data_IF_472296925456
#
_entry.id   IF_472296925456
#
_cell.length_a   1.000
_cell.length_b   1.000
_cell.length_c   1.000
_cell.angle_alpha   90.00
_cell.angle_beta   90.00
_cell.angle_gamma   90.00
#
_symmetry.space_group_name_H-M   'P 1'
#
loop_
_entity.id
_entity.type
_entity.pdbx_description
1 polymer ?
#
# COMPACT_ATOMS: atom_id res chain seq x y z
N UNK A 1 -32.87 -8.69 -13.01
CA UNK A 1 -31.63 -7.90 -13.35
C UNK A 1 -31.95 -6.13 -12.76
N UNK A 2 -31.31 -5.87 -11.92
CA UNK A 2 -32.23 -4.71 -11.86
C UNK A 2 -30.66 -3.72 -12.94
N UNK A 3 -31.00 -2.81 -13.40
CA UNK A 3 -30.59 -2.50 -14.40
C UNK A 3 -29.87 -1.27 -14.07
N UNK A 4 -28.24 -1.22 -13.56
CA UNK A 4 -27.25 -0.16 -13.07
C UNK A 4 -27.77 0.86 -14.04
N UNK A 5 -28.33 1.88 -12.73
CA UNK A 5 -28.04 3.29 -13.45
C UNK A 5 -26.83 3.62 -13.51
N UNK A 6 -25.84 4.29 -14.59
CA UNK A 6 -24.75 4.72 -14.96
C UNK A 6 -24.67 6.39 -14.20
N UNK A 7 -24.01 5.34 -12.81
CA UNK A 7 -23.18 6.95 -12.32
C UNK A 7 -22.77 7.89 -12.58
N UNK A 8 -22.58 9.57 -12.26
CA UNK A 8 -21.01 10.41 -12.58
C UNK A 8 -20.69 10.32 -10.96
N UNK A 9 -19.60 9.56 -11.60
CA UNK A 9 -18.58 9.73 -9.87
C UNK A 9 -17.56 10.58 -9.92
N UNK A 10 -17.13 11.70 -9.16
CA UNK A 10 -15.95 12.54 -9.05
C UNK A 10 -14.95 11.61 -8.15
N UNK A 11 -13.81 11.54 -8.56
CA UNK A 11 -12.72 10.91 -7.80
C UNK A 11 -11.90 12.03 -7.32
N UNK A 12 -11.56 12.62 -6.27
CA UNK A 12 -10.65 13.64 -5.81
C UNK A 12 -9.15 13.03 -4.96
N UNK A 13 -8.01 13.05 -5.86
CA UNK A 13 -6.78 12.88 -5.80
C UNK A 13 -6.56 11.61 -6.86
N UNK A 14 -5.41 11.64 -7.75
CA UNK A 14 -5.13 10.46 -8.36
C UNK A 14 -3.80 9.72 -8.53
N UNK A 15 -3.64 9.38 -6.64
CA UNK A 15 -2.89 8.47 -6.41
C UNK A 15 -3.34 7.48 -6.35
N UNK A 16 -2.76 6.20 -6.02
CA UNK A 16 -2.46 5.02 -5.84
C UNK A 16 -4.40 4.40 -5.78
N UNK A 17 -4.89 4.70 -4.95
CA UNK A 17 -6.19 4.42 -4.55
C UNK A 17 -7.38 4.87 -5.37
N UNK A 18 -7.50 6.63 -5.86
CA UNK A 18 -8.27 6.90 -6.40
C UNK A 18 -8.41 6.74 -7.74
N UNK A 19 -7.10 6.34 -8.67
CA UNK A 19 -6.70 5.88 -9.96
C UNK A 19 -7.48 4.90 -10.18
N UNK A 20 -6.64 3.61 -9.36
CA UNK A 20 -7.35 2.43 -9.55
C UNK A 20 -8.62 2.39 -8.86
N UNK A 21 -9.87 3.05 -8.01
CA UNK A 21 -10.84 3.08 -7.98
C UNK A 21 -12.05 3.79 -9.29
N UNK A 22 -11.37 4.53 -9.48
CA UNK A 22 -12.02 5.51 -10.85
C UNK A 22 -12.13 4.54 -12.52
N UNK A 23 -10.85 4.39 -12.60
CA UNK A 23 -10.18 3.40 -13.91
C UNK A 23 -11.59 2.08 -13.41
N UNK A 24 -11.57 1.32 -12.55
CA UNK A 24 -12.35 0.39 -11.88
C UNK A 24 -13.95 0.55 -12.55
N UNK A 25 -13.97 1.55 -11.67
CA UNK A 25 -15.75 1.69 -11.91
C UNK A 25 -16.17 2.50 -13.11
N UNK A 26 -15.00 2.77 -13.60
CA UNK A 26 -15.37 3.47 -15.73
C UNK A 26 -15.80 2.26 -16.39
N UNK A 27 -14.83 1.06 -16.08
CA UNK A 27 -15.26 0.08 -16.79
C UNK A 27 -16.31 -1.13 -16.66
N UNK A 28 -16.90 -0.66 -15.50
CA UNK A 28 -18.14 -1.15 -14.91
C UNK A 28 -19.27 -0.02 -15.85
N UNK A 29 -19.02 0.97 -16.84
CA UNK A 29 -19.97 1.71 -17.11
C UNK A 29 -19.79 3.38 -16.77
N UNK A 30 -19.58 3.47 -15.64
CA UNK A 30 -20.09 4.41 -14.80
C UNK A 30 -18.81 5.77 -15.05
N UNK A 31 -19.67 7.45 -15.22
CA UNK A 31 -18.74 8.39 -15.54
C UNK A 31 -17.87 8.73 -14.76
N UNK A 32 -16.42 8.87 -14.99
CA UNK A 32 -15.61 9.47 -13.73
C UNK A 32 -14.71 11.19 -14.35
N UNK A 33 -15.02 11.62 -13.27
CA UNK A 33 -13.73 13.02 -13.45
C UNK A 33 -12.75 12.92 -12.38
N UNK A 34 -11.78 12.68 -12.90
CA UNK A 34 -10.79 12.66 -11.88
C UNK A 34 -10.43 14.26 -11.54
N UNK A 35 -9.96 14.38 -10.47
CA UNK A 35 -9.44 16.15 -9.84
C UNK A 35 -8.52 15.80 -8.96
N UNK A 36 -6.55 16.51 -9.67
CA UNK A 36 -5.63 16.32 -8.73
C UNK A 36 -5.02 17.73 -8.56
N UNK A 37 -4.35 18.25 -7.58
CA UNK A 37 -4.31 19.67 -7.64
C UNK A 37 -2.63 20.00 -8.70
N UNK A 38 -2.44 18.41 -8.53
CA UNK A 38 -0.89 18.18 -9.31
C UNK A 38 -1.49 18.62 -11.03
N UNK A 39 -0.77 19.26 -11.67
CA UNK A 39 -1.28 19.82 -13.04
C UNK A 39 -0.91 18.63 -13.58
N UNK A 40 0.72 18.34 -13.53
CA UNK A 40 1.80 17.69 -14.28
C UNK A 40 1.25 15.82 -14.08
N UNK A 41 0.64 15.76 -12.89
CA UNK A 41 -0.47 14.25 -12.78
C UNK A 41 -1.59 14.64 -14.32
N UNK A 42 -2.02 15.28 -14.40
CA UNK A 42 -3.41 15.67 -15.02
C UNK A 42 -2.78 15.61 -16.39
N UNK A 43 -1.93 16.34 -16.64
CA UNK A 43 -0.87 16.36 -18.49
C UNK A 43 -1.18 15.25 -18.79
N UNK A 44 -0.35 14.01 -17.77
CA UNK A 44 0.06 13.00 -18.34
C UNK A 44 -0.95 11.55 -18.39
N UNK A 45 -2.36 12.21 -17.50
CA UNK A 45 -3.48 11.17 -17.78
C UNK A 45 -4.16 11.15 -18.92
N UNK A 46 -3.87 12.64 -18.81
CA UNK A 46 -4.81 13.21 -20.20
C UNK A 46 -3.85 12.47 -21.60
N UNK A 47 -2.64 12.84 -21.85
CA UNK A 47 -2.18 11.61 -22.73
C UNK A 47 -1.96 10.24 -22.39
N UNK A 48 -2.81 9.78 -21.32
CA UNK A 48 -3.02 8.07 -21.56
C UNK A 48 -1.54 7.73 -21.02
N UNK A 49 -1.52 8.52 -20.38
CA UNK A 49 0.37 8.02 -19.44
C UNK A 49 0.19 7.96 -18.07
N UNK A 50 0.31 6.47 -17.24
CA UNK A 50 0.28 6.46 -15.97
C UNK A 50 1.23 7.26 -15.15
N UNK A 51 0.77 7.59 -13.90
CA UNK A 51 2.20 8.19 -13.06
C UNK A 51 2.62 7.11 -12.50
N UNK A 52 2.01 5.55 -12.58
CA UNK A 52 2.81 4.92 -11.34
C UNK A 52 2.61 3.61 -12.23
N UNK A 53 3.31 2.14 -11.79
CA UNK A 53 2.97 1.25 -12.18
C UNK A 53 2.50 0.38 -11.31
N UNK A 54 0.98 -0.51 -11.77
CA UNK A 54 0.20 -1.55 -11.19
C UNK A 54 -0.11 -2.60 -12.42
N UNK A 55 -0.32 -3.74 -12.23
CA UNK A 55 -0.47 -4.75 -13.43
C UNK A 55 -1.82 -4.68 -13.76
N UNK A 56 -2.13 -4.80 -14.45
CA UNK A 56 -3.61 -4.84 -15.41
C UNK A 56 -3.87 -3.45 -15.36
N UNK A 57 -3.44 -2.16 -14.73
CA UNK A 57 -4.20 -1.21 -14.87
C UNK A 57 -4.01 -0.64 -16.15
N UNK A 58 -3.11 -0.64 -17.08
CA UNK A 58 -2.99 -0.18 -18.15
C UNK A 58 -4.22 -0.40 -19.37
N UNK A 59 -4.23 -2.03 -19.02
CA UNK A 59 -5.01 -2.55 -20.16
C UNK A 59 -6.73 -1.67 -19.93
N UNK A 60 -6.52 -1.70 -18.78
CA UNK A 60 -8.10 -0.92 -18.55
C UNK A 60 -8.17 0.49 -18.85
N UNK A 61 -7.33 1.51 -18.56
CA UNK A 61 -6.79 2.32 -18.47
C UNK A 61 -6.70 3.56 -20.01
N UNK A 62 -6.23 2.29 -20.96
CA UNK A 62 -6.22 2.88 -22.44
C UNK A 62 -7.24 2.01 -22.95
N UNK A 63 -7.99 1.15 -22.68
CA UNK A 63 -9.06 0.85 -23.67
C UNK A 63 -10.05 2.21 -23.55
N UNK A 64 -10.26 2.05 -25.10
CA UNK A 64 -11.34 3.33 -25.77
C UNK A 64 -12.40 3.75 -25.30
N UNK A 65 -13.11 2.90 -24.68
CA UNK A 65 -14.17 3.21 -24.29
C UNK A 65 -14.14 3.72 -22.73
N UNK A 66 -13.72 2.74 -21.97
CA UNK A 66 -13.12 3.68 -20.55
C UNK A 66 -12.84 4.64 -20.90
N UNK A 67 -11.79 5.00 -21.23
CA UNK A 67 -10.92 6.30 -21.38
C UNK A 67 -12.07 7.58 -22.04
N UNK A 68 -12.69 7.01 -22.63
CA UNK A 68 -14.51 8.06 -23.04
C UNK A 68 -15.49 8.66 -22.03
N UNK A 69 -15.06 7.82 -20.86
CA UNK A 69 -16.02 7.61 -19.92
C UNK A 69 -15.17 9.14 -18.87
N UNK A 70 -14.20 8.99 -19.26
CA UNK A 70 -13.23 9.47 -17.99
C UNK A 70 -12.99 10.93 -18.51
N UNK A 71 -12.78 11.97 -17.75
CA UNK A 71 -12.24 13.36 -17.90
C UNK A 71 -10.92 13.56 -16.62
N UNK A 72 -10.23 14.46 -16.78
CA UNK A 72 -9.29 14.76 -15.90
C UNK A 72 -8.91 16.05 -16.01
N UNK A 73 -8.88 16.76 -14.46
CA UNK A 73 -9.23 18.20 -14.23
C UNK A 73 -8.30 18.38 -12.74
N UNK A 74 -7.72 19.66 -13.31
CA UNK A 74 -6.77 20.25 -12.04
C UNK A 74 -7.37 20.76 -11.08
N UNK A 75 -8.29 21.41 -10.64
CA UNK A 75 -9.18 21.67 -10.25
C UNK A 75 -10.57 21.68 -10.02
N UNK A 76 -11.41 22.14 -8.98
CA UNK A 76 -12.89 21.76 -9.08
C UNK A 76 -13.93 22.70 -9.93
N UNK A 77 -13.39 23.48 -10.77
CA UNK A 77 -14.44 24.59 -11.60
C UNK A 77 -14.60 23.68 -13.32
N UNK A 78 -15.62 23.99 -13.70
CA UNK A 78 -15.93 23.06 -15.15
C UNK A 78 -16.49 21.68 -14.97
N UNK A 79 -16.83 21.05 -13.68
CA UNK A 79 -17.30 19.96 -13.48
C UNK A 79 -18.59 20.17 -13.20
N UNK A 80 -19.81 19.34 -13.88
CA UNK A 80 -21.16 18.83 -13.71
C UNK A 80 -21.38 18.65 -12.33
N UNK A 81 -21.53 19.25 -11.19
CA UNK A 81 -21.71 19.02 -10.08
C UNK A 81 -22.93 18.85 -9.85
N UNK A 82 -24.17 19.46 -10.76
CA UNK A 82 -25.27 18.92 -10.52
C UNK A 82 -26.23 17.55 -11.08
N UNK A 83 -25.12 16.95 -11.83
CA UNK A 83 -25.23 15.62 -12.50
C UNK A 83 -24.85 14.61 -11.84
N UNK A 84 -23.65 14.94 -10.68
CA UNK A 84 -22.57 14.59 -10.04
C UNK A 84 -23.66 14.16 -8.44
N UNK A 85 -23.53 12.37 -8.77
CA UNK A 85 -24.41 11.53 -7.73
C UNK A 85 -23.27 11.23 -6.65
N UNK A 86 -21.91 10.76 -6.55
CA UNK A 86 -20.87 10.61 -5.37
C UNK A 86 -19.34 10.98 -5.94
N UNK A 87 -18.73 11.67 -4.70
CA UNK A 87 -17.27 12.08 -4.75
C UNK A 87 -16.72 11.19 -3.54
N UNK A 88 -15.84 10.39 -4.42
CA UNK A 88 -14.89 9.87 -3.51
C UNK A 88 -13.86 10.48 -3.26
N UNK A 89 -13.55 10.99 -2.16
CA UNK A 89 -12.32 11.61 -1.68
C UNK A 89 -10.72 10.90 -1.41
N UNK A 90 -9.89 10.86 -2.19
CA UNK A 90 -8.84 9.48 -2.33
C UNK A 90 -7.68 10.18 -1.93
N UNK A 91 -7.55 11.36 -1.61
CA UNK A 91 -6.04 12.48 -0.81
C UNK A 91 -5.42 10.93 0.04
N UNK A 92 -3.88 11.85 -0.01
CA UNK A 92 -2.76 11.81 0.62
C UNK A 92 -3.48 11.90 2.04
N UNK A 93 -3.11 11.31 3.21
CA UNK A 93 -2.84 11.28 4.50
C UNK A 93 -1.76 11.05 5.15
N UNK A 94 -0.97 11.94 4.97
CA UNK A 94 0.70 11.73 5.27
C UNK A 94 0.61 12.23 6.76
N UNK A 95 1.95 11.52 7.63
CA UNK A 95 2.06 11.63 8.83
C UNK A 95 3.31 12.55 8.86
N UNK A 96 2.60 13.69 9.93
CA UNK A 96 3.55 14.39 10.43
C UNK A 96 4.62 14.41 10.99
N UNK A 97 5.57 14.95 10.31
CA UNK A 97 6.89 14.31 11.43
C UNK A 97 7.58 14.83 12.80
N UNK A 98 6.72 16.36 12.56
CA UNK A 98 6.91 17.00 13.91
C UNK A 98 5.84 16.85 15.20
N UNK A 99 5.00 16.45 14.74
CA UNK A 99 3.26 15.90 15.72
C UNK A 99 3.24 14.60 15.77
N UNK A 100 4.42 13.90 15.29
CA UNK A 100 3.52 12.72 15.08
C UNK A 100 2.13 12.02 14.87
N UNK A 101 1.27 12.40 14.06
CA UNK A 101 0.17 12.38 13.72
C UNK A 101 -0.06 12.86 12.16
N UNK A 102 -1.57 12.09 12.13
CA UNK A 102 -2.13 12.43 10.48
C UNK A 102 -1.75 14.18 10.23
N UNK A 103 -1.76 14.38 8.97
CA UNK A 103 -1.75 15.60 8.31
C UNK A 103 -3.31 15.54 7.20
N UNK A 104 -4.21 16.25 7.80
CA UNK A 104 -5.51 16.33 7.03
C UNK A 104 -5.62 17.23 6.72
N UNK A 105 -4.53 17.94 6.20
CA UNK A 105 -5.35 19.41 5.37
C UNK A 105 -5.90 19.16 4.12
N UNK A 106 -5.29 18.01 2.89
CA UNK A 106 -5.62 17.95 2.38
C UNK A 106 -7.07 16.91 1.81
N UNK A 107 -7.51 16.55 2.70
CA UNK A 107 -8.94 16.28 3.10
C UNK A 107 -9.78 17.46 3.42
N UNK A 108 -9.62 17.84 4.46
CA UNK A 108 -10.07 19.02 5.00
C UNK A 108 -10.37 20.45 3.41
N UNK A 109 -9.48 20.58 2.50
CA UNK A 109 -9.19 21.01 1.80
C UNK A 109 -10.16 20.34 1.05
N UNK A 110 -10.46 19.02 0.38
CA UNK A 110 -11.09 18.88 -0.42
C UNK A 110 -12.69 18.91 -0.28
N UNK A 111 -12.81 18.46 1.46
CA UNK A 111 -13.78 18.63 1.84
C UNK A 111 -15.06 20.18 1.68
N UNK A 112 -13.72 20.94 2.19
CA UNK A 112 -14.32 22.37 2.24
C UNK A 112 -14.26 22.56 0.54
N UNK A 113 -13.67 22.54 -0.34
CA UNK A 113 -14.11 22.95 -1.48
C UNK A 113 -15.57 22.45 -2.18
N UNK A 114 -15.67 20.83 -1.74
CA UNK A 114 -17.30 20.47 -2.17
C UNK A 114 -18.07 20.69 -1.61
N UNK A 115 -18.22 21.32 -0.16
CA UNK A 115 -18.96 21.87 0.85
C UNK A 115 -19.89 23.37 0.19
N UNK A 116 -19.03 23.84 -0.09
CA UNK A 116 -19.69 25.35 -0.72
C UNK A 116 -20.44 25.02 -2.51
N UNK A 117 -20.38 23.84 -2.71
CA UNK A 117 -21.57 23.26 -3.50
C UNK A 117 -22.85 22.89 -3.40
N UNK A 118 -23.70 23.66 -4.27
CA UNK A 118 -25.28 23.99 -4.24
C UNK A 118 -26.05 22.75 -3.88
N UNK A 119 -25.20 21.79 -4.96
CA UNK A 119 -26.08 20.07 -4.84
C UNK A 119 -25.85 19.58 -3.48
N UNK A 120 -27.32 19.32 -2.83
CA UNK A 120 -26.77 18.69 -1.38
C UNK A 120 -27.18 17.10 -1.78
N UNK A 121 -27.69 16.39 -2.96
CA UNK A 121 -28.40 15.09 -2.77
C UNK A 121 -26.37 14.28 -3.45
N UNK A 122 -25.19 15.43 -3.79
CA UNK A 122 -23.93 14.31 -3.71
C UNK A 122 -23.63 14.15 -2.47
N UNK A 123 -23.24 12.50 -2.51
CA UNK A 123 -22.60 11.37 -1.85
C UNK A 123 -21.32 11.58 -1.32
N UNK A 124 -20.99 12.72 -0.68
CA UNK A 124 -19.38 12.64 -0.25
C UNK A 124 -18.91 11.58 0.65
N UNK A 125 -17.88 11.05 0.29
CA UNK A 125 -17.73 9.61 0.30
C UNK A 125 -16.05 9.55 0.87
N UNK A 126 -15.22 9.42 1.81
CA UNK A 126 -14.14 9.63 2.04
C UNK A 126 -13.53 7.73 2.44
N UNK A 127 -12.71 7.90 0.91
CA UNK A 127 -12.37 7.05 1.08
C UNK A 127 -10.26 6.56 1.34
N UNK A 128 -9.94 7.75 1.79
CA UNK A 128 -8.62 7.95 2.39
C UNK A 128 -8.64 7.31 3.62
N UNK A 129 -7.75 7.29 4.36
CA UNK A 129 -7.58 6.53 5.51
C UNK A 129 -7.58 7.38 6.58
N UNK A 130 -8.20 7.66 7.89
CA UNK A 130 -8.53 9.00 8.65
C UNK A 130 -8.58 7.74 10.22
N UNK A 131 -7.53 8.26 10.88
CA UNK A 131 -7.93 7.81 12.28
C UNK A 131 -8.84 8.08 12.48
N UNK A 132 -10.09 7.39 13.24
CA UNK A 132 -11.18 6.95 13.69
C UNK A 132 -11.37 8.23 14.37
N UNK A 133 -10.84 9.05 15.53
CA UNK A 133 -10.83 10.35 16.79
C UNK A 133 -10.37 11.62 15.38
N UNK A 134 -10.01 11.87 14.39
CA UNK A 134 -9.85 12.64 13.82
C UNK A 134 -11.21 13.23 12.89
N UNK A 135 -12.09 12.16 12.62
CA UNK A 135 -13.60 12.54 11.66
C UNK A 135 -13.95 13.58 12.63
N UNK A 136 -14.26 13.80 13.62
CA UNK A 136 -15.04 14.41 14.32
C UNK A 136 -14.06 16.10 14.15
N UNK A 137 -12.82 16.27 14.43
CA UNK A 137 -12.16 17.28 14.40
C UNK A 137 -12.04 17.97 13.00
N UNK A 138 -11.99 17.18 11.53
CA UNK A 138 -11.78 17.13 10.20
C UNK A 138 -13.18 18.42 10.39
N UNK A 139 -14.29 17.38 10.61
CA UNK A 139 -15.75 17.98 10.28
C UNK A 139 -15.60 19.31 10.88
N UNK A 140 -15.40 19.76 12.34
CA UNK A 140 -15.87 21.15 13.25
C UNK A 140 -14.42 21.96 11.85
N UNK A 141 -13.00 21.54 11.79
CA UNK A 141 -12.49 22.48 11.09
C UNK A 141 -12.87 23.51 9.67
N UNK A 142 -13.49 22.23 9.10
CA UNK A 142 -14.28 22.91 7.73
C UNK A 142 -15.55 23.44 7.96
N UNK A 143 -16.38 22.94 8.86
CA UNK A 143 -17.93 23.30 9.50
C UNK A 143 -18.76 22.31 8.77
N UNK A 144 -17.87 21.32 8.47
CA UNK A 144 -19.15 20.22 7.77
C UNK A 144 -19.76 19.11 8.52
N UNK A 145 -21.34 19.27 8.65
CA UNK A 145 -22.06 18.26 9.25
C UNK A 145 -21.23 16.52 9.08
N UNK A 146 -20.85 15.77 10.03
CA UNK A 146 -20.28 14.65 9.87
C UNK A 146 -21.05 13.73 9.53
N UNK A 147 -22.82 13.87 10.14
CA UNK A 147 -23.75 13.10 9.10
C UNK A 147 -23.51 12.66 8.25
N UNK A 148 -23.41 14.37 7.24
CA UNK A 148 -23.63 14.01 5.91
C UNK A 148 -22.43 12.96 4.85
N UNK A 149 -21.17 12.98 5.55
CA UNK A 149 -19.74 11.80 5.50
C UNK A 149 -20.39 10.85 5.00
N UNK A 150 -19.56 9.64 4.31
CA UNK A 150 -19.76 8.24 4.45
C UNK A 150 -18.31 7.85 3.80
N UNK A 151 -17.98 6.94 4.65
CA UNK A 151 -16.80 6.14 4.67
C UNK A 151 -16.67 5.26 3.57
N UNK A 152 -15.51 4.65 2.80
CA UNK A 152 -15.12 3.65 2.40
C UNK A 152 -13.70 3.15 2.09
N UNK A 153 -13.59 3.03 3.65
CA UNK A 153 -12.00 2.83 3.48
C UNK A 153 -11.47 1.37 2.35
N UNK A 154 -10.46 1.29 1.42
CA UNK A 154 -10.46 0.79 0.83
C UNK A 154 -9.08 -0.65 1.22
N UNK A 155 -8.71 -1.71 1.00
CA UNK A 155 -8.32 -2.52 0.92
C UNK A 155 -6.99 -3.11 -0.18
N UNK A 156 -6.93 -2.12 -1.09
CA UNK A 156 -6.39 -2.57 -2.34
C UNK A 156 -5.14 -3.04 -2.19
N UNK A 157 -4.14 -3.57 -2.72
CA UNK A 157 -2.66 -4.15 -2.42
C UNK A 157 -2.12 -3.98 -3.67
N UNK A 158 -1.15 -2.65 -3.42
CA UNK A 158 -0.23 -2.77 -4.50
C UNK A 158 0.29 -3.78 -5.10
N UNK A 159 0.72 -3.65 -6.95
CA UNK A 159 1.12 -4.96 -7.39
C UNK A 159 -0.27 -6.42 -7.53
N UNK A 160 -1.34 -5.76 -7.07
CA UNK A 160 -2.42 -6.57 -7.15
C UNK A 160 -3.95 -6.13 -6.93
N UNK A 161 -3.94 -4.72 -6.77
CA UNK A 161 -5.10 -3.85 -6.33
C UNK A 161 -6.25 -3.76 -7.61
N UNK A 162 -5.74 -3.66 -8.54
CA UNK A 162 -6.60 -4.22 -10.07
C UNK A 162 -7.49 -5.13 -10.10
N UNK A 163 -6.64 -6.42 -9.35
CA UNK A 163 -7.76 -7.59 -9.34
C UNK A 163 -8.35 -7.48 -7.63
N UNK A 164 -7.96 -6.60 -7.08
CA UNK A 164 -8.47 -6.49 -5.42
C UNK A 164 -9.77 -5.74 -5.50
N UNK A 165 -10.28 -4.77 -6.62
CA UNK A 165 -10.75 -3.88 -6.84
C UNK A 165 -12.21 -4.58 -7.25
N UNK A 166 -12.00 -5.36 -8.50
CA UNK A 166 -13.10 -6.11 -9.13
C UNK A 166 -13.60 -7.55 -7.88
N UNK A 167 -12.49 -7.88 -7.15
CA UNK A 167 -12.67 -9.01 -6.35
C UNK A 167 -12.30 -8.70 -4.71
N UNK A 168 -13.29 -7.46 -4.79
CA UNK A 168 -12.46 -7.65 -3.32
C UNK A 168 -13.40 -8.47 -1.92
N UNK A 169 -12.63 -9.04 -0.92
CA UNK A 169 -12.98 -10.03 -0.09
C UNK A 169 -14.19 -9.31 1.09
N UNK A 170 -14.49 -8.25 0.81
CA UNK A 170 -15.58 -7.25 1.87
C UNK A 170 -15.33 -5.82 0.97
N UNK A 171 -16.66 -5.18 1.18
CA UNK A 171 -16.55 -3.74 1.18
C UNK A 171 -17.63 -3.21 1.85
N UNK A 172 -16.38 -2.19 2.89
CA UNK A 172 -16.60 -1.48 4.16
C UNK A 172 -17.45 -0.18 3.77
N UNK A 173 -19.05 0.51 4.06
CA UNK A 173 -19.38 1.53 4.22
C UNK A 173 -19.69 1.91 5.84
N UNK A 174 -19.33 3.14 6.01
CA UNK A 174 -19.63 3.74 7.31
C UNK A 174 -19.82 4.95 6.69
N UNK A 175 -21.24 5.24 7.68
CA UNK A 175 -22.13 6.11 7.68
C UNK A 175 -23.24 6.67 8.53
N UNK A 176 -24.35 7.45 8.60
CA UNK A 176 -24.89 7.86 9.95
C UNK A 176 -26.57 8.22 8.91
N UNK A 177 -25.82 8.76 7.48
CA UNK A 177 -27.70 8.92 6.68
C UNK A 177 -27.74 7.80 5.48
N UNK A 178 -29.10 7.14 5.86
CA UNK A 178 -29.40 6.19 5.31
C UNK A 178 -29.47 6.28 3.87
N UNK A 179 -29.77 7.59 3.22
CA UNK A 179 -30.00 7.81 1.40
C UNK A 179 -28.35 7.42 0.82
N UNK A 180 -27.35 8.20 1.44
CA UNK A 180 -26.08 8.20 1.13
C UNK A 180 -25.59 6.64 1.35
N UNK A 181 -25.77 6.33 2.30
CA UNK A 181 -25.41 4.75 2.62
C UNK A 181 -26.36 4.27 1.62
N UNK A 182 -27.46 3.99 1.17
CA UNK A 182 -27.50 3.31 0.22
C UNK A 182 -27.25 3.47 -1.55
N UNK A 183 -27.19 4.82 -1.63
CA UNK A 183 -26.01 5.72 -2.86
C UNK A 183 -25.28 4.31 -3.56
N UNK A 184 -24.22 4.04 -2.04
CA UNK A 184 -22.90 3.21 -1.79
C UNK A 184 -23.14 1.87 -2.23
N UNK A 185 -24.46 1.24 -1.22
CA UNK A 185 -24.58 -0.18 -1.33
C UNK A 185 -25.25 -0.42 -2.71
N UNK A 186 -25.84 0.56 -3.49
CA UNK A 186 -25.95 0.57 -5.29
C UNK A 186 -24.71 0.31 -5.95
N UNK A 187 -23.92 1.19 -5.80
CA UNK A 187 -23.09 1.43 -6.12
C UNK A 187 -21.94 -0.56 -6.03
N UNK A 188 -21.75 -0.57 -5.03
CA UNK A 188 -21.06 -2.42 -4.70
C UNK A 188 -21.80 -3.78 -5.02
N UNK A 189 -23.76 -3.16 -5.68
CA UNK A 189 -24.33 -4.35 -5.43
C UNK A 189 -23.81 -5.44 -6.50
N UNK A 190 -23.20 -5.22 -7.74
CA UNK A 190 -22.64 -6.37 -8.39
C UNK A 190 -21.67 -7.08 -8.23
N UNK A 191 -20.57 -6.67 -6.93
CA UNK A 191 -19.46 -7.17 -6.38
C UNK A 191 -20.19 -8.47 -5.42
N UNK A 192 -19.09 -9.67 -5.87
CA UNK A 192 -19.75 -11.14 -5.15
C UNK A 192 -18.61 -10.67 -3.36
N UNK A 193 -18.91 -9.60 -2.93
CA UNK A 193 -18.30 -9.54 -1.82
C UNK A 193 -19.39 -9.49 -0.13
N UNK A 194 -19.42 -9.37 0.48
CA UNK A 194 -19.90 -9.31 1.44
C UNK A 194 -20.19 -7.60 1.95
N UNK A 195 -20.92 -6.81 1.93
CA UNK A 195 -20.87 -5.22 2.47
C UNK A 195 -21.63 -5.24 4.06
N UNK A 196 -20.74 -4.57 4.33
CA UNK A 196 -20.48 -4.74 5.72
C UNK A 196 -20.63 -2.65 5.84
N UNK A 197 -21.92 -2.35 6.51
CA UNK A 197 -22.59 -0.79 6.78
C UNK A 197 -22.76 -1.41 8.26
N UNK A 198 -22.16 -0.08 8.69
CA UNK A 198 -21.34 0.35 10.03
C UNK A 198 -21.19 1.68 9.87
N UNK A 199 -21.39 2.52 11.53
CA UNK A 199 -21.09 3.74 11.78
C UNK A 199 -19.36 4.53 11.23
N UNK A 200 -18.97 5.31 10.96
CA UNK A 200 -18.17 6.20 10.76
C UNK A 200 -16.62 5.57 11.53
N UNK A 201 -16.99 5.69 12.78
CA UNK A 201 -15.97 5.18 13.37
C UNK A 201 -15.27 3.77 13.35
N UNK A 202 -16.31 2.82 13.61
CA UNK A 202 -16.45 1.75 13.12
C UNK A 202 -15.30 1.13 11.69
N UNK A 203 -15.79 1.92 10.68
CA UNK A 203 -15.40 1.60 9.27
C UNK A 203 -14.03 2.05 9.72
N UNK A 204 -13.91 2.95 10.00
CA UNK A 204 -12.37 3.10 9.93
C UNK A 204 -11.41 2.30 10.74
N UNK A 205 -11.85 2.37 12.09
CA UNK A 205 -11.95 1.28 13.04
C UNK A 205 -11.15 -0.29 12.45
N UNK A 206 -12.52 -0.90 11.22
CA UNK A 206 -11.93 -2.11 10.33
C UNK A 206 -10.68 -1.89 9.62
N UNK A 207 -10.29 -0.81 8.72
CA UNK A 207 -8.87 -0.45 7.82
C UNK A 207 -7.88 -0.47 9.12
N UNK A 208 -7.52 0.68 10.09
CA UNK A 208 -6.32 0.03 10.96
C UNK A 208 -6.58 -1.47 11.90
N UNK A 209 -7.59 -1.97 11.90
CA UNK A 209 -7.11 -2.96 12.79
C UNK A 209 -6.27 -4.27 11.85
N UNK A 210 -7.01 -3.93 10.02
CA UNK A 210 -6.87 -4.65 9.19
C UNK A 210 -5.39 -4.83 8.92
N UNK A 211 -4.53 -3.52 9.11
CA UNK A 211 -3.51 -2.72 8.81
C UNK A 211 -2.65 -3.23 10.01
N UNK A 212 -3.12 -3.54 11.16
CA UNK A 212 -2.18 -3.26 12.06
C UNK A 212 -1.65 -4.87 12.30
N UNK A 213 -3.37 -6.12 11.77
CA UNK A 213 -3.06 -7.46 12.28
C UNK A 213 -2.04 -7.88 11.09
N UNK A 214 -2.49 -7.40 10.21
CA UNK A 214 -1.43 -8.19 8.53
C UNK A 214 0.68 -7.93 9.30
N UNK A 215 0.82 -6.69 9.16
CA UNK A 215 2.10 -6.34 10.13
C UNK A 215 2.51 -7.31 11.25
N UNK A 216 1.68 -7.27 12.23
CA UNK A 216 1.60 -8.50 13.41
C UNK A 216 2.22 -9.59 13.13
N UNK A 217 1.25 -10.62 11.96
CA UNK A 217 1.43 -11.79 11.38
C UNK A 217 3.48 -11.60 10.59
N UNK A 218 3.44 -10.78 10.11
CA UNK A 218 4.55 -10.84 9.23
C UNK A 218 5.92 -10.70 10.60
N UNK A 219 5.78 -9.90 11.95
CA UNK A 219 6.88 -9.56 13.00
C UNK A 219 6.42 -10.87 13.23
N UNK A 220 4.95 -11.86 13.94
CA UNK A 220 5.35 -13.16 14.18
C UNK A 220 6.21 -14.35 13.24
N UNK A 221 6.11 -14.09 12.20
CA UNK A 221 6.58 -15.03 11.10
C UNK A 221 7.82 -15.14 11.15
N UNK A 222 8.21 -13.14 11.12
CA UNK A 222 9.92 -13.39 11.68
C UNK A 222 10.97 -13.33 12.75
N UNK A 223 10.04 -13.28 13.76
CA UNK A 223 10.81 -13.74 14.85
C UNK A 223 10.59 -15.51 14.99
N UNK A 224 9.74 -15.84 14.49
CA UNK A 224 9.42 -17.72 14.46
C UNK A 224 11.03 -18.07 13.54
N UNK A 225 11.01 -17.37 12.38
CA UNK A 225 12.18 -17.85 11.28
C UNK A 225 13.55 -17.79 12.46
N UNK A 226 13.68 -16.33 13.62
CA UNK A 226 15.41 -16.58 14.21
C UNK A 226 14.68 -17.64 15.42
N UNK A 227 13.87 -17.83 15.92
CA UNK A 227 13.70 -18.90 16.77
C UNK A 227 14.34 -20.56 16.29
N UNK A 228 13.31 -20.72 14.83
CA UNK A 228 13.42 -21.65 14.33
C UNK A 228 15.38 -22.11 13.61
N UNK A 229 15.92 -21.02 12.97
CA UNK A 229 17.17 -20.91 12.84
C UNK A 229 18.23 -21.60 13.89
N UNK A 230 18.15 -20.59 15.21
CA UNK A 230 18.66 -20.91 16.33
C UNK A 230 18.46 -22.55 16.76
N UNK A 231 17.00 -22.72 16.84
CA UNK A 231 16.79 -24.37 16.81
C UNK A 231 17.77 -25.29 16.13
N UNK A 232 18.05 -24.90 15.13
CA UNK A 232 18.61 -25.58 13.82
C UNK A 232 17.59 -26.57 12.96
N UNK A 233 16.06 -25.92 13.02
CA UNK A 233 15.00 -26.88 12.59
C UNK A 233 14.92 -26.26 11.08
N UNK A 234 13.97 -27.06 10.35
CA UNK A 234 13.56 -26.75 9.01
C UNK A 234 12.23 -25.61 9.13
N UNK A 235 12.91 -24.70 8.62
CA UNK A 235 12.13 -23.61 8.65
C UNK A 235 10.57 -23.69 7.35
N UNK A 236 10.69 -24.28 6.35
CA UNK A 236 9.46 -24.83 5.76
C UNK A 236 8.63 -25.72 6.59
N UNK A 237 9.32 -26.44 6.67
CA UNK A 237 8.23 -27.59 7.58
C UNK A 237 7.35 -27.30 8.60
N UNK A 238 8.51 -26.26 9.47
CA UNK A 238 7.49 -25.39 10.70
C UNK A 238 6.57 -24.33 10.12
N UNK A 239 6.71 -23.54 9.41
CA UNK A 239 6.08 -22.74 8.49
C UNK A 239 4.65 -23.66 8.54
N UNK A 240 4.69 -24.43 7.45
CA UNK A 240 3.97 -24.94 6.64
C UNK A 240 3.29 -25.85 8.05
N UNK A 241 3.72 -26.72 9.06
CA UNK A 241 2.91 -27.05 9.94
C UNK A 241 1.97 -26.51 10.77
N UNK A 242 2.67 -25.06 11.01
CA UNK A 242 2.13 -24.02 11.58
C UNK A 242 0.72 -23.31 10.83
N UNK A 243 1.15 -23.07 9.26
CA UNK A 243 0.28 -22.96 8.79
C UNK A 243 -1.39 -23.48 8.16
N UNK A 244 -0.98 -24.74 8.70
CA UNK A 244 -1.76 -25.99 7.60
C UNK A 244 -2.90 -25.61 8.98
N UNK A 245 -2.98 -25.03 10.11
CA UNK A 245 -4.29 -25.12 11.04
C UNK A 245 -4.79 -24.13 10.49
N UNK A 246 -6.19 -24.37 10.26
CA UNK A 246 -7.14 -23.59 9.57
C UNK A 246 -7.34 -22.09 10.43
N UNK A 247 -7.35 -22.30 11.59
CA UNK A 247 -7.35 -21.27 12.67
C UNK A 247 -6.15 -19.83 12.20
N UNK A 248 -5.52 -20.49 11.69
CA UNK A 248 -3.97 -19.36 11.40
C UNK A 248 -4.01 -19.35 10.16
N UNK A 249 -3.68 -20.58 8.95
CA UNK A 249 -3.70 -19.79 7.89
C UNK A 249 -2.10 -19.92 7.14
N UNK A 250 -2.30 -19.63 6.26
CA UNK A 250 -1.26 -19.87 5.27
C UNK A 250 -0.35 -18.38 5.05
N UNK A 251 -1.68 -17.46 4.57
CA UNK A 251 -1.26 -15.62 4.29
C UNK A 251 -0.79 -15.14 5.25
N UNK A 252 -0.18 -14.43 4.49
CA UNK A 252 0.99 -13.56 5.13
C UNK A 252 1.85 -14.07 6.37
N UNK A 253 2.11 -15.62 6.03
CA UNK A 253 2.79 -16.21 6.83
C UNK A 253 4.17 -16.90 6.03
N UNK A 254 4.78 -15.73 5.87
CA UNK A 254 6.09 -16.03 4.53
C UNK A 254 6.97 -15.01 5.71
N UNK A 255 8.18 -15.60 5.85
CA UNK A 255 9.54 -14.54 6.70
C UNK A 255 9.95 -13.48 5.08
N UNK A 256 10.17 -12.81 5.55
CA UNK A 256 10.87 -11.17 4.86
C UNK A 256 12.06 -10.69 5.41
N UNK A 257 12.79 -9.63 4.70
CA UNK A 257 13.91 -9.04 5.35
C UNK A 257 13.69 -8.16 6.55
N UNK A 258 12.28 -7.97 6.67
CA UNK A 258 11.59 -6.98 7.34
C UNK A 258 10.08 -6.53 6.61
N UNK A 259 9.15 -5.81 6.90
CA UNK A 259 8.01 -5.69 6.34
C UNK A 259 8.04 -3.82 6.13
N UNK A 260 7.98 -3.29 4.86
CA UNK A 260 7.39 -1.61 4.60
C UNK A 260 6.68 -1.33 4.23
N UNK A 261 6.40 -0.46 3.43
CA UNK A 261 5.55 0.00 1.97
C UNK A 261 5.16 1.51 2.83
N UNK A 262 4.03 1.79 2.31
CA UNK A 262 3.42 3.47 2.27
C UNK A 262 2.48 2.82 3.61
N UNK A 263 1.68 1.93 3.55
CA UNK A 263 0.51 1.92 4.60
C UNK A 263 0.83 1.23 5.99
N UNK A 264 1.78 0.16 6.02
CA UNK A 264 1.97 -0.26 7.43
C UNK A 264 2.11 0.50 8.76
N UNK A 265 3.16 0.91 8.51
CA UNK A 265 4.45 1.61 8.99
C UNK A 265 3.27 3.11 9.96
N UNK A 266 2.44 3.80 8.29
CA UNK A 266 2.20 4.91 8.67
C UNK A 266 0.69 4.38 9.60
N UNK A 267 0.21 3.56 9.40
CA UNK A 267 -1.31 2.94 10.15
C UNK A 267 -0.51 2.89 11.51
N UNK A 268 0.50 1.79 11.82
CA UNK A 268 0.80 1.87 12.87
C UNK A 268 1.18 2.68 13.80
N UNK A 269 1.78 3.55 13.03
CA UNK A 269 2.36 5.01 13.91
C UNK A 269 0.97 5.89 14.56
N UNK A 270 0.31 5.84 13.71
CA UNK A 270 -1.14 6.43 14.31
C UNK A 270 -1.71 5.68 15.38
N UNK A 271 -1.92 4.29 15.30
CA UNK A 271 -2.54 3.52 16.25
C UNK A 271 -1.65 3.88 17.50
N UNK A 272 -0.45 3.46 17.52
CA UNK A 272 0.60 3.85 18.55
C UNK A 272 0.05 4.95 19.08
N UNK A 273 0.41 6.00 18.38
CA UNK A 273 0.00 7.49 19.20
C UNK A 273 -1.36 7.49 19.94
N UNK A 274 -2.36 7.41 18.98
CA UNK A 274 -4.01 7.21 19.85
C UNK A 274 -3.34 6.83 21.21
N UNK A 275 -3.26 5.56 21.21
CA UNK A 275 -3.57 4.83 22.83
C UNK A 275 -2.75 5.19 23.23
N UNK A 276 -1.34 5.49 22.90
CA UNK A 276 -0.57 6.48 24.21
C UNK A 276 -0.76 7.61 24.43
N UNK A 277 -1.80 8.74 23.54
CA UNK A 277 -2.56 9.97 24.10
C UNK A 277 -3.83 9.61 25.07
N UNK A 278 -4.12 8.27 25.15
CA UNK A 278 -5.46 7.62 25.65
C UNK A 278 -5.12 7.05 26.96
N UNK A 279 -3.73 6.81 26.91
CA UNK A 279 -3.30 6.00 28.18
C UNK A 279 -3.59 4.23 27.98
N UNK A 280 -4.12 4.46 26.85
CA UNK A 280 -4.63 2.77 26.37
C UNK A 280 -3.21 1.95 26.67
N UNK A 281 -3.31 1.28 27.39
CA UNK A 281 -2.28 -0.27 27.74
C UNK A 281 -2.27 -1.16 26.18
N UNK A 282 -1.79 -1.36 25.43
CA UNK A 282 -1.68 -2.45 24.41
C UNK A 282 -0.55 -2.88 24.27
N UNK A 283 0.21 -3.71 24.58
CA UNK A 283 1.96 -3.79 24.34
C UNK A 283 1.61 -5.23 23.39
N UNK A 284 0.81 -5.66 22.79
CA UNK A 284 0.92 -5.93 21.30
C UNK A 284 1.35 -5.45 20.21
N UNK A 285 0.23 -4.47 20.18
CA UNK A 285 0.32 -3.53 19.28
C UNK A 285 1.43 -2.52 19.21
N UNK A 286 1.86 -2.20 20.33
CA UNK A 286 2.91 -1.33 20.76
C UNK A 286 4.42 -1.86 20.26
N UNK A 287 4.41 -3.06 20.72
CA UNK A 287 5.81 -3.55 20.04
C UNK A 287 5.69 -4.42 18.62
N UNK A 288 5.16 -4.24 17.46
CA UNK A 288 5.14 -4.32 16.41
C UNK A 288 5.79 -4.12 15.71
N UNK A 289 6.13 -2.71 15.48
CA UNK A 289 7.34 -1.93 14.80
C UNK A 289 8.90 -2.59 15.55
N UNK A 290 8.75 -2.29 16.99
CA UNK A 290 10.50 -2.76 17.39
C UNK A 290 10.46 -3.69 16.84
N UNK A 291 9.68 -5.14 16.80
CA UNK A 291 9.94 -6.44 16.69
C UNK A 291 9.96 -6.21 14.73
N UNK A 292 9.81 -5.61 14.27
CA UNK A 292 10.44 -5.24 12.66
C UNK A 292 11.73 -4.75 12.52
N UNK A 293 11.99 -4.09 13.60
CA UNK A 293 13.25 -2.87 13.64
C UNK A 293 14.25 -4.25 13.99
N UNK A 294 13.88 -4.86 15.07
CA UNK A 294 14.82 -6.13 15.66
C UNK A 294 15.50 -6.99 14.50
N UNK A 295 13.92 -7.15 13.90
CA UNK A 295 14.53 -8.26 12.83
C UNK A 295 15.18 -7.27 11.42
N UNK A 296 15.05 -6.27 11.15
CA UNK A 296 15.99 -5.66 10.15
C UNK A 296 17.15 -5.87 10.49
N UNK A 297 17.87 -5.76 11.59
CA UNK A 297 18.87 -5.57 12.41
C UNK A 297 19.66 -6.82 12.48
N UNK A 298 18.44 -7.93 12.65
CA UNK A 298 19.78 -9.70 12.89
C UNK A 298 19.67 -9.62 10.94
N UNK A 299 18.62 -9.43 9.76
CA UNK A 299 19.15 -9.50 8.61
C UNK A 299 20.62 -9.16 8.25
N UNK A 300 20.65 -7.76 8.67
CA UNK A 300 22.00 -6.84 8.53
C UNK A 300 22.96 -7.68 9.03
N UNK A 301 22.92 -8.25 10.15
CA UNK A 301 23.88 -8.76 10.72
C UNK A 301 24.06 -10.56 10.14
N UNK A 302 23.04 -11.14 9.11
CA UNK A 302 23.06 -11.76 8.87
C UNK A 302 23.93 -12.14 7.40
N UNK A 303 23.73 -11.02 6.89
CA UNK A 303 24.43 -10.41 5.29
C UNK A 303 25.44 -10.06 6.27
N UNK A 304 26.03 -9.27 6.84
CA UNK A 304 27.20 -9.32 7.59
C UNK A 304 28.37 -10.19 7.85
N UNK A 305 27.67 -11.36 8.81
CA UNK A 305 28.10 -12.42 9.11
C UNK A 305 28.71 -13.24 7.94
N UNK A 306 27.55 -13.21 6.55
CA UNK A 306 27.87 -14.51 5.52
C UNK A 306 28.88 -14.05 4.84
N UNK A 307 29.12 -12.62 4.76
CA UNK A 307 30.19 -12.07 3.50
C UNK A 307 31.07 -12.19 4.46
N UNK A 308 31.39 -12.50 5.70
CA UNK A 308 32.98 -11.94 6.21
C UNK A 308 33.45 -13.56 6.47
N UNK A 309 32.26 -14.64 6.80
CA UNK A 309 32.94 -16.14 7.07
C UNK A 309 32.82 -16.35 5.93
N UNK A 310 32.77 -15.93 4.49
CA UNK A 310 32.95 -16.53 3.20
C UNK A 310 34.07 -15.75 2.30
N UNK A 311 34.66 -14.39 3.17
CA UNK A 311 35.92 -13.65 2.68
C UNK A 311 35.23 -13.12 0.99
N UNK A 312 33.63 -12.59 1.41
CA UNK A 312 33.33 -12.28 -0.01
C UNK A 312 33.54 -10.03 -0.44
N UNK A 313 34.00 -10.10 -1.22
CA UNK A 313 34.15 -8.39 -1.41
C UNK A 313 33.26 -7.52 -1.45
N UNK A 314 32.19 -7.89 -1.64
CA UNK A 314 30.50 -6.75 -1.96
C UNK A 314 29.35 -7.47 -1.30
N UNK A 315 28.35 -6.84 -1.43
CA UNK A 315 26.97 -7.03 -0.97
C UNK A 315 26.12 -6.84 -1.97
N UNK A 316 25.75 -7.44 -2.73
CA UNK A 316 24.36 -6.98 -3.48
C UNK A 316 22.90 -7.24 -3.68
N UNK A 317 21.87 -6.02 -3.34
CA UNK A 317 20.73 -6.66 -2.52
C UNK A 317 19.87 -6.54 -4.26
N UNK A 318 19.07 -7.80 -4.33
CA UNK A 318 18.10 -7.59 -5.33
C UNK A 318 17.01 -7.25 -5.44
N UNK A 319 16.59 -6.44 -5.71
CA UNK A 319 15.15 -5.79 -5.39
C UNK A 319 15.06 -4.51 -5.07
N UNK A 320 14.71 -3.41 -5.50
CA UNK A 320 14.57 -2.00 -4.66
C UNK A 320 13.32 -1.43 -3.95
N UNK A 321 12.15 -2.29 -4.64
CA UNK A 321 11.37 -2.40 -3.92
C UNK A 321 10.74 -2.33 -2.80
N UNK A 322 9.55 -2.54 -1.98
CA UNK A 322 8.92 -3.12 -0.58
C UNK A 322 8.50 -4.35 -0.59
N UNK A 323 8.32 -4.25 -1.99
CA UNK A 323 7.63 -6.44 -2.30
C UNK A 323 7.75 -6.34 -3.83
N UNK A 324 7.30 -7.27 -4.12
CA UNK A 324 7.37 -7.68 -5.69
C UNK A 324 6.24 -7.02 -6.41
N UNK A 325 6.26 -7.02 -7.38
CA UNK A 325 5.08 -6.32 -8.68
C UNK A 325 4.57 -4.98 -8.22
N UNK A 326 5.68 -4.15 -7.71
CA UNK A 326 5.54 -2.44 -7.58
C UNK A 326 6.49 -1.85 -8.19
N UNK A 327 6.52 -1.04 -8.02
CA UNK A 327 7.76 0.36 -8.23
C UNK A 327 7.76 1.35 -7.04
N UNK A 328 6.95 0.65 -5.90
CA UNK A 328 7.19 1.85 -4.43
C UNK A 328 8.25 1.54 -3.76
N UNK A 329 9.14 2.79 -3.62
CA UNK A 329 10.61 2.44 -2.46
C UNK A 329 10.04 2.94 -1.39
N UNK A 330 8.97 3.70 -0.96
CA UNK A 330 8.85 4.13 0.85
C UNK A 330 9.09 3.17 1.22
N UNK A 331 9.57 3.38 2.62
CA UNK A 331 9.84 2.27 3.68
C UNK A 331 10.26 0.89 3.32
N UNK A 332 11.22 0.82 2.02
CA UNK A 332 11.81 -0.21 1.37
C UNK A 332 12.68 -1.00 2.35
N UNK A 333 12.72 -2.19 2.86
CA UNK A 333 13.37 -2.96 3.57
C UNK A 333 15.02 -2.70 2.89
N UNK A 334 14.85 -2.89 1.42
CA UNK A 334 16.26 -2.78 0.62
C UNK A 334 17.03 -1.70 1.25
N UNK A 335 16.60 -0.57 0.89
CA UNK A 335 16.84 0.95 0.91
C UNK A 335 17.20 1.09 2.61
N UNK A 336 16.52 0.21 3.60
CA UNK A 336 17.04 0.42 5.13
C UNK A 336 18.22 -0.29 5.09
N UNK A 337 18.44 -1.64 4.66
CA UNK A 337 19.66 -2.29 4.96
C UNK A 337 20.65 -1.31 3.81
N UNK A 338 20.12 -1.01 2.36
CA UNK A 338 21.42 -0.68 2.17
C UNK A 338 22.04 0.76 2.94
N UNK A 339 21.44 1.47 3.77
CA UNK A 339 21.91 2.66 4.50
C UNK A 339 23.00 2.31 5.68
N UNK A 340 21.84 1.18 6.04
CA UNK A 340 22.80 0.56 7.40
C UNK A 340 24.12 0.14 6.85
N UNK A 341 24.07 -0.74 5.91
CA UNK A 341 25.23 -1.20 5.49
C UNK A 341 26.27 -0.35 5.03
N UNK A 342 26.13 1.04 4.18
CA UNK A 342 26.53 1.75 3.99
C UNK A 342 27.14 2.97 5.11
N UNK A 343 26.38 2.69 6.22
CA UNK A 343 27.18 3.47 7.04
C UNK A 343 28.03 2.77 7.80
N UNK A 344 27.97 1.33 8.04
CA UNK A 344 29.49 -0.04 8.30
C UNK A 344 30.59 0.30 7.63
N UNK A 345 30.29 1.12 6.53
CA UNK A 345 31.59 1.14 5.71
C UNK A 345 31.88 -0.19 4.93
N UNK A 346 30.55 -0.63 4.61
CA UNK A 346 30.63 -2.31 3.75
C UNK A 346 30.63 -2.01 2.42
N UNK A 347 30.87 -1.95 1.21
CA UNK A 347 30.01 -1.83 0.20
C UNK A 347 29.29 -2.66 -0.45
N UNK A 348 28.02 -1.99 -0.64
CA UNK A 348 26.49 -2.24 -1.12
C UNK A 348 26.36 -2.05 -1.93
N UNK A 349 25.69 -2.81 -3.38
CA UNK A 349 25.02 -1.72 -4.56
C UNK A 349 23.84 -2.85 -4.37
N UNK A 350 22.50 -1.85 -4.94
CA UNK A 350 21.24 -2.18 -5.12
C UNK A 350 21.23 -3.18 -6.44
N UNK A 351 21.11 -3.75 -6.92
CA UNK A 351 20.49 -4.72 -8.37
C UNK A 351 19.11 -4.72 -8.69
N UNK A 352 18.54 -4.00 -9.44
CA UNK A 352 17.25 -3.90 -9.93
C UNK A 352 17.25 -3.30 -11.24
N UNK A 353 16.20 -4.03 -12.05
CA UNK A 353 16.15 -4.08 -13.97
C UNK A 353 15.35 -3.35 -13.89
N UNK A 354 14.30 -2.99 -13.42
CA UNK A 354 13.02 -1.85 -13.73
C UNK A 354 13.01 -0.72 -12.79
N UNK A 355 14.14 -0.63 -11.48
CA UNK A 355 13.59 0.80 -10.66
C UNK A 355 14.76 1.28 -10.95
N UNK A 356 15.19 2.28 -11.11
CA UNK A 356 15.88 3.44 -10.85
C UNK A 356 16.16 4.17 -9.55
N UNK A 357 17.38 3.76 -8.93
CA UNK A 357 17.29 4.44 -7.58
C UNK A 357 18.92 5.33 -7.60
N UNK A 358 18.79 6.52 -8.02
CA UNK A 358 19.55 7.37 -8.50
C UNK A 358 20.39 8.17 -7.44
N UNK A 359 20.29 8.06 -6.22
CA UNK A 359 20.52 8.52 -5.16
C UNK A 359 21.63 7.26 -4.16
N UNK A 360 21.69 6.33 -4.93
CA UNK A 360 22.37 4.95 -4.35
C UNK A 360 23.20 4.20 -5.28
N UNK A 361 24.31 3.60 -5.05
CA UNK A 361 25.14 2.81 -5.89
C UNK A 361 24.08 1.55 -6.40
N UNK A 362 23.96 1.82 -7.19
CA UNK A 362 23.26 0.71 -8.00
C UNK A 362 23.56 -0.20 -9.77
N UNK A 363 23.14 -1.50 -9.52
CA UNK A 363 23.34 -1.82 -10.89
C UNK A 363 21.77 -2.45 -11.99
N UNK A 364 21.55 -2.26 -12.80
CA UNK A 364 20.55 -3.08 -13.68
C UNK A 364 20.51 -4.15 -14.54
N UNK A 365 22.10 -4.86 -14.41
CA UNK A 365 21.89 -5.98 -15.49
C UNK A 365 23.21 -7.07 -14.04
N UNK A 366 22.78 -8.29 -14.02
CA UNK A 366 23.25 -9.48 -13.21
C UNK A 366 24.53 -9.65 -14.10
N UNK A 367 25.06 -9.33 -15.41
CA UNK A 367 26.33 -9.08 -15.71
C UNK A 367 27.30 -8.12 -14.84
N UNK A 368 26.54 -6.91 -14.66
CA UNK A 368 27.45 -6.00 -13.63
C UNK A 368 27.59 -6.53 -12.34
N UNK A 369 27.40 -7.33 -11.76
CA UNK A 369 27.65 -8.40 -10.36
C UNK A 369 29.15 -8.53 -10.55
N UNK A 370 30.10 -7.72 -9.63
CA UNK A 370 31.16 -8.49 -9.43
C UNK A 370 31.58 -9.16 -8.88
N UNK A 371 32.38 -10.81 -9.60
CA UNK A 371 33.17 -12.13 -8.96
C UNK A 371 33.00 -11.76 -7.56
N UNK A 372 32.87 -13.28 -6.60
CA UNK A 372 33.21 -12.94 -5.21
C UNK A 372 32.66 -12.52 -4.54
N UNK A 373 30.91 -12.20 -4.73
CA UNK A 373 29.83 -11.54 -3.75
C UNK A 373 28.96 -12.07 -3.29
N UNK A 374 28.16 -11.35 -2.18
CA UNK A 374 26.89 -11.84 -1.57
C UNK A 374 25.85 -11.14 -2.22
N UNK A 375 25.08 -12.25 -2.69
CA UNK A 375 23.93 -11.70 -3.60
C UNK A 375 22.51 -12.30 -2.74
N UNK A 376 22.01 -11.08 -2.32
CA UNK A 376 21.09 -11.08 -1.41
C UNK A 376 19.20 -10.70 -2.01
N UNK A 377 18.86 -12.00 -2.12
CA UNK A 377 17.23 -11.88 -3.05
C UNK A 377 16.13 -11.60 -2.46
N UNK A 378 15.80 -9.76 -1.76
CA UNK A 378 14.82 -8.92 -1.06
C UNK A 378 13.89 -9.19 -1.12
N UNK A 379 13.22 -9.96 -1.85
CA UNK A 379 11.69 -10.25 -2.32
C UNK A 379 11.79 -11.36 -3.77
N UNK A 380 11.03 -12.29 -3.82
CA UNK A 380 10.64 -13.26 -4.93
C UNK A 380 11.13 -12.10 -6.07
N UNK A 381 11.69 -12.92 -7.42
CA UNK A 381 11.73 -12.51 -8.02
C UNK A 381 11.34 -13.75 -9.23
N UNK A 382 11.02 -13.07 -10.43
CA UNK A 382 10.21 -14.51 -11.89
C UNK A 382 11.24 -15.18 -12.06
N UNK A 383 10.89 -16.28 -12.38
CA UNK A 383 12.05 -17.74 -12.39
C UNK A 383 12.80 -17.59 -13.66
N UNK A 384 12.61 -17.05 -14.96
CA UNK A 384 13.85 -16.69 -15.45
C UNK A 384 15.28 -16.01 -14.73
N UNK A 385 14.98 -14.63 -14.36
CA UNK A 385 15.64 -14.01 -13.67
C UNK A 385 16.82 -14.60 -12.70
N UNK A 386 15.37 -15.73 -11.97
CA UNK A 386 16.30 -16.65 -10.59
C UNK A 386 17.66 -17.66 -11.45
N UNK A 387 16.54 -18.20 -12.71
CA UNK A 387 17.52 -19.11 -13.26
C UNK A 387 18.52 -18.11 -14.01
N UNK A 388 18.82 -17.76 -14.46
CA UNK A 388 19.97 -16.45 -15.31
C UNK A 388 21.21 -16.05 -13.47
N UNK A 389 20.38 -15.77 -12.58
CA UNK A 389 21.18 -15.33 -11.70
C UNK A 389 22.03 -16.47 -11.16
N UNK A 390 21.16 -17.48 -11.18
CA UNK A 390 21.86 -18.76 -10.38
C UNK A 390 23.53 -19.15 -11.28
N UNK A 391 23.17 -19.23 -12.67
CA UNK A 391 24.08 -19.49 -13.78
C UNK A 391 25.25 -18.69 -13.71
N UNK A 392 25.10 -17.28 -13.69
CA UNK A 392 26.41 -16.12 -13.15
C UNK A 392 26.61 -16.23 -11.86
N UNK A 393 26.13 -16.72 -11.09
CA UNK A 393 26.71 -16.93 -9.41
C UNK A 393 27.70 -17.78 -9.40
N UNK A 394 27.14 -19.28 -10.25
CA UNK A 394 27.71 -19.85 -9.69
C UNK A 394 29.08 -20.37 -11.05
N UNK A 395 29.58 -19.46 -11.71
CA UNK A 395 30.64 -18.92 -12.82
C UNK A 395 31.75 -18.19 -12.08
N UNK A 396 30.98 -17.23 -11.10
CA UNK A 396 31.68 -16.21 -10.42
C UNK A 396 31.79 -15.97 -8.99
N UNK A 397 31.92 -17.07 -8.65
CA UNK A 397 32.02 -17.83 -7.18
C UNK A 397 31.00 -15.95 -6.41
N UNK A 398 29.76 -16.59 -6.28
CA UNK A 398 29.00 -15.56 -5.92
C UNK A 398 28.32 -16.42 -5.08
N UNK A 399 27.64 -16.33 -3.55
CA UNK A 399 26.75 -16.89 -3.05
C UNK A 399 25.41 -15.78 -2.91
N UNK A 400 24.31 -16.81 -3.26
CA UNK A 400 23.18 -16.33 -2.75
C UNK A 400 22.04 -16.47 -1.98
N UNK A 401 21.88 -15.49 -1.35
CA UNK A 401 21.36 -15.91 0.21
C UNK A 401 19.78 -15.27 -0.23
N UNK A 402 18.79 -16.29 0.43
CA UNK A 402 17.24 -15.87 0.89
C UNK A 402 17.19 -15.28 2.21
N UNK A 403 16.81 -13.78 2.62
CA UNK A 403 16.65 -13.76 3.99
C UNK A 403 15.26 -14.06 4.39
N UNK A 404 14.62 -15.25 3.51
CA UNK A 404 13.22 -15.90 3.48
C UNK A 404 13.29 -17.32 3.57
N UNK A 405 14.12 -18.22 3.58
CA UNK A 405 14.64 -19.00 3.54
C UNK A 405 15.48 -20.11 4.74
#
# INVERSE_FOLDING_TARGET
MLTLHNMNIVIVGTGYVGLVTGVGFSEQGHKISFIDLDSKKIEKLTNKELPFFEPGLDEYFSNEENFNRMSFHDNYAGLDWDETDIVFICVQTPNNLETNSVDTKFLESAITEISKLENQDITITVKSTIPPYEIENVCNNVGYDRNLLTFNPEFLREGSAVYDFFNPDRVVIGGLNQEKIKKLEQLYSNYDAEIIITDPISSQLIKYLANTYLPMRLSFTNEATRLVEYSNANLVDVLKGVGLDARIGSHYFRPSPSWGGSCFPKDLIEVNNFYNKNELNLPLISNIIESNDEHLKWTVNQLTSLKQSNNLDKIYLVGAAFKEDTDDLRNSPTLDIYKILSKMEIEVIILDQQIQVPDHSYVSSINDIAPNSLVSIMYPQKDDFNSELNEFCSKNNCIIYYPWS
#
